data_IF_653383791405
#
_entry.id   IF_653383791405
#
_cell.length_a   1.000
_cell.length_b   1.000
_cell.length_c   1.000
_cell.angle_alpha   90.00
_cell.angle_beta   90.00
_cell.angle_gamma   90.00
#
_symmetry.space_group_name_H-M   'P 1'
#
loop_
_entity.id
_entity.type
_entity.pdbx_description
1 polymer ?
#
# COMPACT_ATOMS: atom_id res chain seq x y z
N UNK A 1 -9.53 3.39 -7.45
CA UNK A 1 -9.10 4.11 -6.24
C UNK A 1 -7.66 3.22 -6.06
N UNK A 2 -6.90 3.80 -5.56
CA UNK A 2 -5.41 3.21 -5.05
C UNK A 2 -5.09 3.20 -3.44
N UNK A 3 -4.57 2.51 -2.75
CA UNK A 3 -3.34 2.52 -1.57
C UNK A 3 -2.39 3.01 -1.77
N UNK A 4 -1.64 4.39 -1.03
CA UNK A 4 -0.30 4.74 -1.72
C UNK A 4 0.28 4.37 -0.11
N UNK A 5 1.69 4.57 -0.56
CA UNK A 5 2.54 4.47 0.53
C UNK A 5 3.39 6.03 0.27
N UNK A 6 3.67 6.60 0.59
CA UNK A 6 4.99 8.05 0.58
C UNK A 6 5.93 8.16 1.35
N UNK A 7 7.51 8.24 1.50
CA UNK A 7 8.62 8.81 2.28
C UNK A 7 7.83 10.00 1.97
N UNK A 8 8.49 10.97 3.54
CA UNK A 8 8.80 12.10 3.63
C UNK A 8 10.49 11.95 4.16
N UNK A 9 11.25 12.80 3.37
CA UNK A 9 12.29 12.95 3.42
C UNK A 9 12.84 14.53 3.28
N UNK A 10 13.91 15.37 4.70
CA UNK A 10 13.91 16.81 4.28
C UNK A 10 12.51 17.94 3.83
N UNK A 11 11.05 17.09 3.73
CA UNK A 11 10.36 18.02 3.24
C UNK A 11 10.30 18.01 2.12
N UNK A 12 10.73 16.60 1.70
CA UNK A 12 10.42 16.14 0.09
C UNK A 12 9.08 14.95 0.07
N UNK A 13 8.15 14.96 -0.34
CA UNK A 13 7.39 14.06 -0.71
C UNK A 13 7.23 12.94 -1.71
N UNK A 14 7.85 11.49 -1.38
CA UNK A 14 8.23 10.86 -2.88
C UNK A 14 7.16 9.47 -3.17
N UNK A 15 7.28 8.99 -3.54
CA UNK A 15 6.08 7.72 -3.60
C UNK A 15 7.03 6.51 -3.05
N UNK A 16 6.28 5.84 -2.94
CA UNK A 16 6.68 4.40 -2.19
C UNK A 16 6.22 3.27 -3.15
N UNK A 17 5.31 2.98 -2.67
CA UNK A 17 4.44 1.84 -3.07
C UNK A 17 2.88 2.12 -3.38
N UNK A 18 2.66 2.06 -4.17
CA UNK A 18 0.99 2.04 -5.17
C UNK A 18 0.62 1.22 -5.30
N UNK A 19 -0.84 0.48 -5.00
CA UNK A 19 -1.55 -0.50 -4.99
C UNK A 19 -2.94 -0.05 -5.67
N UNK A 20 -3.26 -0.90 -5.86
CA UNK A 20 -4.73 -0.32 -7.11
C UNK A 20 -5.65 -1.62 -6.47
N UNK A 21 -6.99 -0.81 -5.94
CA UNK A 21 -8.62 -1.34 -5.15
C UNK A 21 -9.02 -1.85 -6.54
N UNK A 22 -9.41 -2.80 -6.75
CA UNK A 22 -10.91 -3.42 -7.79
C UNK A 22 -11.70 -3.79 -6.84
N UNK A 23 -13.01 -2.65 -6.94
CA UNK A 23 -13.99 -3.13 -6.79
C UNK A 23 -14.33 -4.46 -7.26
N UNK A 24 -15.28 -5.51 -6.69
CA UNK A 24 -15.94 -6.84 -6.83
C UNK A 24 -16.43 -6.61 -8.12
N UNK A 25 -17.16 -5.58 -8.95
CA UNK A 25 -18.03 -5.35 -9.97
C UNK A 25 -17.00 -4.81 -11.00
N UNK A 26 -15.50 -4.44 -10.81
CA UNK A 26 -14.59 -4.47 -11.69
C UNK A 26 -14.00 -5.73 -12.09
N UNK A 27 -14.04 -6.53 -11.36
CA UNK A 27 -12.33 -7.40 -11.73
C UNK A 27 -12.75 -8.50 -12.51
N UNK A 28 -11.51 -9.00 -13.33
CA UNK A 28 -11.65 -9.42 -14.98
C UNK A 28 -11.07 -11.49 -14.23
N UNK A 29 -11.24 -11.85 -14.83
CA UNK A 29 -11.18 -13.38 -15.13
C UNK A 29 -9.64 -13.17 -14.71
N UNK A 30 -9.18 -13.85 -13.72
CA UNK A 30 -8.29 -14.05 -12.75
C UNK A 30 -7.52 -13.18 -11.88
N UNK A 31 -8.02 -12.10 -11.69
CA UNK A 31 -8.17 -11.29 -10.53
C UNK A 31 -8.52 -11.53 -9.03
N UNK A 32 -8.05 -12.00 -8.24
CA UNK A 32 -8.27 -11.61 -7.01
C UNK A 32 -8.96 -10.74 -6.20
N UNK A 33 -9.97 -10.48 -5.50
CA UNK A 33 -10.57 -9.17 -4.68
C UNK A 33 -9.53 -9.37 -3.46
N UNK A 34 -9.51 -8.33 -3.26
CA UNK A 34 -8.50 -7.45 -1.97
C UNK A 34 -9.27 -6.25 -1.68
N UNK A 35 -9.61 -6.22 -0.03
CA UNK A 35 -9.92 -4.88 0.41
C UNK A 35 -9.13 -4.04 0.74
N UNK A 36 -9.20 -2.74 0.98
CA UNK A 36 -8.04 -1.75 0.93
C UNK A 36 -7.09 -1.78 2.36
N UNK A 37 -7.45 -2.38 3.23
CA UNK A 37 -6.88 -3.25 4.20
C UNK A 37 -5.57 -4.08 4.03
N UNK A 38 -6.09 -4.99 3.22
CA UNK A 38 -5.60 -6.07 2.92
C UNK A 38 -4.38 -5.59 2.43
N UNK A 39 -4.25 -4.56 0.90
CA UNK A 39 -3.13 -3.57 0.60
C UNK A 39 -2.23 -3.12 1.58
N UNK A 40 -2.92 -1.92 2.29
CA UNK A 40 -2.50 -1.96 3.17
C UNK A 40 -1.36 -2.75 3.83
N UNK A 41 -1.95 -3.76 4.33
CA UNK A 41 -0.99 -4.33 5.06
C UNK A 41 0.48 -5.31 3.96
N UNK A 42 -0.36 -5.74 3.01
CA UNK A 42 0.96 -6.07 2.26
C UNK A 42 1.54 -4.52 1.43
N UNK A 43 1.93 -3.63 1.49
CA UNK A 43 2.35 -2.46 1.14
C UNK A 43 3.05 -2.44 2.51
N UNK A 44 3.14 -2.57 3.81
CA UNK A 44 3.80 -2.43 4.71
C UNK A 44 4.61 -3.55 5.01
N UNK A 45 4.48 -4.84 4.57
CA UNK A 45 5.11 -6.35 3.88
C UNK A 45 6.06 -5.87 3.05
N UNK A 46 5.92 -5.42 2.25
CA UNK A 46 6.74 -4.92 1.11
C UNK A 46 7.71 -4.48 1.57
N UNK A 47 7.59 -2.90 2.32
CA UNK A 47 8.61 -1.93 2.68
C UNK A 47 9.13 -2.68 3.64
N UNK A 48 8.55 -3.24 5.01
CA UNK A 48 10.01 -4.22 5.66
C UNK A 48 10.43 -5.23 4.77
N UNK A 49 10.28 -5.99 4.23
CA UNK A 49 11.02 -6.69 2.99
C UNK A 49 12.14 -5.95 2.17
N UNK A 50 11.95 -4.45 2.01
CA UNK A 50 12.81 -3.70 1.47
C UNK A 50 13.77 -2.88 2.41
N UNK A 51 14.09 -3.44 3.43
CA UNK A 51 14.76 -3.59 4.79
C UNK A 51 14.05 -2.10 5.39
N UNK A 52 13.11 -1.78 5.42
CA UNK A 52 12.25 -0.28 6.33
C UNK A 52 11.77 -0.48 7.57
N UNK A 53 12.84 0.64 8.17
CA UNK A 53 11.76 -0.06 9.67
C UNK A 53 10.65 0.95 9.97
N UNK A 54 9.42 0.03 10.17
CA UNK A 54 8.10 1.20 10.17
C UNK A 54 7.54 0.73 11.93
N UNK A 55 7.83 2.06 12.04
CA UNK A 55 6.77 2.01 13.17
C UNK A 55 5.34 2.36 13.37
N UNK A 56 4.35 1.81 13.87
CA UNK A 56 2.80 1.95 13.81
C UNK A 56 2.45 3.26 14.61
N UNK A 57 2.50 4.62 14.43
CA UNK A 57 1.83 5.38 14.93
C UNK A 57 0.52 5.63 15.43
N UNK A 58 -0.01 5.47 16.75
CA UNK A 58 -1.77 5.40 16.87
C UNK A 58 -1.60 7.16 17.37
N UNK A 59 -2.28 7.63 16.50
CA UNK A 59 -3.17 8.68 16.76
C UNK A 59 -4.58 8.94 17.10
#
# INVERSE_FOLDING_TARGET
>A
MSVNAYGLYQGMIFPLIVKVFKPRGTLKAGDSYQTKIELATEIVTELVNFGFEIEIGYS
#
